data_IF_490770087049
#
_entry.id   IF_490770087049
#
_cell.length_a   1.000
_cell.length_b   1.000
_cell.length_c   1.000
_cell.angle_alpha   90.00
_cell.angle_beta   90.00
_cell.angle_gamma   90.00
#
_symmetry.space_group_name_H-M   'P 1'
#
loop_
_entity.id
_entity.type
_entity.pdbx_description
1 polymer ?
#
# COMPACT_ATOMS: atom_id res chain seq x y z
N UNK A 1 17.76 30.95 89.91
CA UNK A 1 17.00 31.26 88.11
C UNK A 1 18.80 30.73 87.58
N UNK A 2 18.99 30.35 86.40
CA UNK A 2 18.38 30.67 85.29
C UNK A 2 17.39 30.06 84.46
N UNK A 3 16.58 30.24 83.47
CA UNK A 3 15.62 30.21 82.79
C UNK A 3 16.55 28.94 81.81
N UNK A 4 16.01 27.55 81.42
CA UNK A 4 15.88 26.57 80.72
C UNK A 4 15.00 26.32 79.50
N UNK A 5 14.77 26.83 78.52
CA UNK A 5 13.47 26.58 77.62
C UNK A 5 13.59 27.46 76.49
N UNK A 6 14.10 27.16 75.09
CA UNK A 6 13.62 27.16 74.08
C UNK A 6 14.15 26.79 73.17
N UNK A 7 14.54 25.11 73.31
CA UNK A 7 15.18 24.21 72.09
C UNK A 7 14.50 23.04 72.31
N UNK A 8 13.56 22.30 72.57
CA UNK A 8 12.72 21.25 73.13
C UNK A 8 11.50 21.48 72.17
N UNK A 9 10.76 22.91 72.11
CA UNK A 9 9.99 23.01 71.29
C UNK A 9 9.61 23.94 70.01
N UNK A 10 10.85 24.07 69.39
CA UNK A 10 11.23 24.02 68.34
C UNK A 10 11.64 22.75 67.56
N UNK A 11 12.44 21.96 67.96
CA UNK A 11 12.61 20.68 67.40
C UNK A 11 11.23 20.05 67.06
N UNK A 12 10.50 19.74 68.22
CA UNK A 12 8.76 19.44 67.77
C UNK A 12 7.96 20.32 67.30
N UNK A 13 7.95 21.25 67.04
CA UNK A 13 7.37 21.76 65.94
C UNK A 13 7.85 21.62 64.28
N UNK A 14 9.36 21.33 63.95
CA UNK A 14 9.54 20.90 62.79
C UNK A 14 9.24 19.39 62.31
N UNK A 15 9.25 18.82 63.35
CA UNK A 15 9.24 17.26 63.06
C UNK A 15 7.72 17.35 62.69
N UNK A 16 6.79 18.06 63.60
CA UNK A 16 5.45 17.79 62.90
C UNK A 16 4.85 18.45 61.68
N UNK A 17 5.75 19.87 61.60
CA UNK A 17 5.42 20.64 60.06
C UNK A 17 6.31 19.64 58.99
N UNK A 18 7.37 18.97 58.94
CA UNK A 18 7.67 17.97 58.23
C UNK A 18 7.50 16.33 57.76
N UNK A 19 6.30 16.18 59.27
CA UNK A 19 5.39 15.21 58.78
C UNK A 19 4.11 15.34 58.01
N UNK A 20 3.53 16.47 58.12
CA UNK A 20 2.34 17.57 57.82
C UNK A 20 2.31 17.89 56.24
N UNK A 21 3.61 18.50 55.97
CA UNK A 21 4.34 18.64 54.50
C UNK A 21 4.42 17.17 53.86
N UNK A 22 5.07 16.38 54.39
CA UNK A 22 5.25 15.05 53.09
C UNK A 22 4.06 14.58 53.32
N UNK A 23 2.83 14.43 54.29
CA UNK A 23 1.83 13.51 53.94
C UNK A 23 1.07 14.33 52.92
N UNK A 24 1.36 15.88 52.83
CA UNK A 24 0.24 16.80 51.78
C UNK A 24 1.33 16.34 50.37
N UNK A 25 2.29 16.29 50.37
CA UNK A 25 2.93 16.44 48.80
C UNK A 25 2.82 14.82 48.38
N UNK A 26 2.57 14.10 49.10
CA UNK A 26 2.22 12.74 48.66
C UNK A 26 0.85 12.28 47.89
N UNK A 27 -0.12 13.03 48.58
CA UNK A 27 -1.23 13.08 47.83
C UNK A 27 -1.67 14.34 46.89
N UNK A 28 -0.69 14.69 46.27
CA UNK A 28 -0.81 15.40 45.28
C UNK A 28 -0.03 14.65 43.78
N UNK A 29 -1.07 13.44 43.65
CA UNK A 29 -1.34 13.58 42.32
C UNK A 29 -2.41 13.81 41.75
N UNK A 30 -2.02 14.54 40.16
CA UNK A 30 -2.90 14.78 39.02
C UNK A 30 -3.03 16.38 39.66
N UNK A 31 -2.48 16.81 38.53
CA UNK A 31 -2.55 17.74 37.34
C UNK A 31 -1.69 18.91 36.50
N UNK A 32 -1.05 18.42 35.55
CA UNK A 32 -0.06 19.24 34.85
C UNK A 32 -1.21 21.03 34.57
N UNK A 33 -0.62 21.61 33.90
CA UNK A 33 -1.07 22.55 33.60
C UNK A 33 -1.66 22.56 32.07
N UNK A 34 -2.92 22.69 31.94
CA UNK A 34 -3.48 22.90 30.24
C UNK A 34 -3.09 24.11 29.61
N UNK A 35 -2.04 23.78 28.56
CA UNK A 35 -1.98 24.52 26.88
C UNK A 35 -2.92 23.63 26.06
N UNK A 36 -3.64 24.65 25.52
CA UNK A 36 -4.71 24.06 24.48
C UNK A 36 -4.63 23.06 23.59
N UNK A 37 -5.01 21.97 23.96
CA UNK A 37 -5.49 21.05 23.71
C UNK A 37 -6.18 20.91 22.14
N UNK A 38 -4.93 21.30 21.10
CA UNK A 38 -5.25 20.64 19.89
C UNK A 38 -5.30 19.44 19.82
N UNK A 39 -6.73 18.41 19.60
CA UNK A 39 -7.08 17.16 19.78
C UNK A 39 -6.02 16.48 18.26
N UNK A 40 -4.69 16.02 18.72
CA UNK A 40 -3.92 15.20 18.51
C UNK A 40 -4.75 13.72 19.13
N UNK A 41 -4.82 13.51 18.08
CA UNK A 41 -5.34 11.68 18.20
C UNK A 41 -3.93 10.88 18.26
N UNK A 42 -4.50 10.53 19.62
CA UNK A 42 -3.10 9.15 19.70
C UNK A 42 -3.37 7.96 18.48
N UNK A 43 -2.85 8.60 17.27
CA UNK A 43 -2.92 7.82 16.27
C UNK A 43 -1.80 6.65 16.68
N UNK A 44 -2.21 5.96 17.13
CA UNK A 44 -1.29 4.42 17.77
C UNK A 44 -0.52 4.08 16.15
N UNK A 45 0.50 4.51 16.43
CA UNK A 45 1.25 3.57 14.81
C UNK A 45 1.05 2.31 15.18
N UNK A 46 0.26 1.69 14.51
CA UNK A 46 0.52 0.11 14.39
C UNK A 46 1.33 0.16 13.34
N UNK A 47 2.85 0.10 13.69
CA UNK A 47 3.94 -0.48 13.13
C UNK A 47 3.74 -1.94 13.55
N UNK A 48 3.20 -2.46 13.10
CA UNK A 48 3.21 -4.16 12.68
C UNK A 48 2.77 -4.56 11.40
N UNK A 49 3.42 -5.92 11.02
CA UNK A 49 3.20 -6.21 9.76
C UNK A 49 1.84 -6.58 9.48
N UNK A 50 1.75 -6.56 8.52
CA UNK A 50 -0.15 -6.61 8.18
C UNK A 50 0.05 -7.72 6.89
N UNK A 51 -0.43 -9.21 7.56
CA UNK A 51 -0.67 -9.86 6.28
C UNK A 51 -1.80 -9.36 5.34
N UNK A 52 -1.90 -8.59 4.49
CA UNK A 52 -3.27 -8.15 3.75
C UNK A 52 -2.77 -7.77 2.09
N UNK A 53 -3.92 -8.02 1.44
CA UNK A 53 -3.37 -7.40 -0.08
C UNK A 53 -3.98 -5.78 -0.21
N UNK A 54 -3.20 -5.81 -1.53
CA UNK A 54 -3.29 -4.13 -1.80
C UNK A 54 -4.95 -3.76 -2.43
N UNK A 55 -5.60 -4.40 -2.28
CA UNK A 55 -7.36 -4.26 -2.82
C UNK A 55 -7.90 -4.17 -1.36
N UNK A 56 -7.44 -4.88 -0.41
CA UNK A 56 -7.54 -4.59 1.15
C UNK A 56 -7.52 -3.39 1.43
N UNK A 57 -6.39 -2.75 1.07
CA UNK A 57 -5.87 -1.36 1.54
C UNK A 57 -6.65 -0.63 1.30
N UNK A 58 -7.19 -0.51 -0.30
CA UNK A 58 -7.65 0.52 -1.36
C UNK A 58 -8.94 0.54 -0.53
N UNK A 59 -9.62 -0.57 -0.12
CA UNK A 59 -11.29 -0.41 0.13
C UNK A 59 -11.26 0.02 1.98
N UNK A 60 -10.05 -0.12 2.59
CA UNK A 60 -10.28 0.46 3.88
C UNK A 60 -9.92 2.45 3.56
N UNK A 61 -9.60 2.66 2.63
CA UNK A 61 -9.05 4.26 2.51
C UNK A 61 -8.71 4.99 3.31
N UNK A 62 -7.76 3.92 4.01
CA UNK A 62 -6.65 4.83 4.82
C UNK A 62 -5.66 5.11 4.32
N UNK A 63 -4.83 6.45 4.81
CA UNK A 63 -3.68 6.87 4.55
C UNK A 63 -2.24 6.29 5.59
N UNK A 64 -1.73 4.87 3.83
CA UNK A 64 -0.65 4.39 4.68
C UNK A 64 0.33 4.33 3.83
N UNK A 65 1.72 4.52 4.25
CA UNK A 65 2.37 3.98 3.35
C UNK A 65 2.91 2.32 3.91
N UNK A 66 3.25 1.98 2.90
CA UNK A 66 3.77 0.22 3.11
C UNK A 66 5.03 -0.23 2.56
N UNK A 67 5.85 -0.90 3.17
CA UNK A 67 7.08 -1.96 2.73
C UNK A 67 6.91 -2.87 2.61
N UNK A 68 7.09 -3.57 1.32
CA UNK A 68 6.62 -4.82 0.55
C UNK A 68 7.94 -5.71 -0.03
N UNK A 69 8.37 -6.44 0.94
CA UNK A 69 9.33 -7.36 0.30
C UNK A 69 8.79 -8.64 -0.25
N UNK A 70 9.22 -8.83 -1.50
CA UNK A 70 9.06 -10.23 -2.60
C UNK A 70 10.28 -11.03 -2.26
N UNK A 71 10.03 -12.28 -1.55
CA UNK A 71 10.76 -13.09 -2.04
C UNK A 71 11.07 -13.70 -3.34
N UNK A 72 12.39 -13.36 -4.05
CA UNK A 72 12.46 -13.74 -5.52
C UNK A 72 13.40 -14.71 -5.37
N UNK A 73 13.62 -15.69 -6.40
CA UNK A 73 14.76 -16.87 -6.01
C UNK A 73 16.30 -16.33 -5.47
N UNK A 74 16.28 -15.07 -6.39
CA UNK A 74 17.82 -14.71 -6.36
C UNK A 74 18.13 -13.27 -5.60
N UNK A 75 17.35 -12.55 -5.39
CA UNK A 75 17.23 -11.74 -4.72
C UNK A 75 15.89 -11.07 -3.80
N UNK A 76 15.69 -10.38 -2.70
CA UNK A 76 14.93 -9.43 -1.84
C UNK A 76 14.56 -8.43 -2.68
N UNK A 77 13.68 -8.14 -3.44
CA UNK A 77 12.83 -7.20 -4.22
C UNK A 77 12.43 -6.31 -2.81
N UNK A 78 12.83 -5.36 -3.26
CA UNK A 78 11.59 -4.07 -1.98
C UNK A 78 11.09 -3.48 -3.04
N UNK A 79 9.73 -2.96 -1.97
CA UNK A 79 8.55 -1.93 -2.81
C UNK A 79 7.99 -1.13 -1.76
N UNK A 80 7.62 0.60 -1.89
CA UNK A 80 7.48 1.18 -1.40
C UNK A 80 5.97 1.11 -1.94
N UNK A 81 5.08 1.11 -1.43
CA UNK A 81 3.28 1.81 -1.57
C UNK A 81 2.79 2.72 -0.83
N UNK A 82 1.75 3.85 -1.71
CA UNK A 82 1.51 4.81 -0.73
C UNK A 82 0.10 4.99 -0.90
N UNK A 83 -0.90 5.11 -0.08
CA UNK A 83 -2.08 4.50 -0.61
C UNK A 83 -2.61 6.08 0.36
N UNK A 84 -3.41 6.46 -0.44
CA UNK A 84 -4.26 7.58 0.34
C UNK A 84 -5.78 8.09 -0.24
N UNK A 85 -6.86 7.14 0.58
CA UNK A 85 -7.83 6.78 0.01
C UNK A 85 -7.99 5.79 -0.85
N UNK A 86 -8.66 6.08 -1.98
CA UNK A 86 -8.46 5.28 -3.21
C UNK A 86 -7.43 5.31 -4.37
N UNK A 87 -6.39 6.53 -3.88
CA UNK A 87 -5.44 6.34 -5.10
C UNK A 87 -4.13 5.61 -4.59
N UNK A 88 -3.33 5.65 -5.06
CA UNK A 88 -2.15 4.32 -5.04
C UNK A 88 -0.92 4.96 -5.53
N UNK A 89 0.36 5.01 -4.80
CA UNK A 89 1.57 4.80 -5.87
C UNK A 89 1.93 3.40 -5.62
N UNK A 90 2.90 3.20 -6.43
CA UNK A 90 3.87 1.74 -6.10
C UNK A 90 5.30 1.84 -6.67
N UNK A 91 6.10 1.36 -6.05
CA UNK A 91 7.90 1.83 -6.55
C UNK A 91 8.52 0.70 -6.39
N UNK A 92 8.79 0.01 -7.06
CA UNK A 92 9.30 -1.41 -6.83
C UNK A 92 10.76 -1.27 -8.03
N UNK A 93 11.71 -1.83 -7.36
CA UNK A 93 12.83 -2.37 -7.66
C UNK A 93 13.26 -3.50 -8.03
N UNK A 94 13.40 -4.08 -9.24
CA UNK A 94 13.36 -5.63 -9.81
C UNK A 94 14.49 -5.73 -10.74
N UNK A 95 15.50 -6.68 -10.67
CA UNK A 95 16.79 -7.34 -10.87
C UNK A 95 15.69 -8.11 -12.27
N UNK A 96 16.16 -7.47 -13.24
CA UNK A 96 15.91 -8.37 -15.01
C UNK A 96 17.36 -8.24 -15.71
N UNK A 97 17.75 -9.79 -15.69
CA UNK A 97 18.77 -9.99 -16.78
C UNK A 97 20.47 -9.51 -15.75
N UNK A 98 20.34 -9.46 -14.29
CA UNK A 98 21.45 -8.62 -13.78
C UNK A 98 20.86 -7.20 -13.60
N UNK A 99 20.05 -6.78 -14.45
CA UNK A 99 20.20 -5.01 -13.74
C UNK A 99 18.90 -4.67 -13.18
N UNK A 100 19.38 -3.99 -12.04
CA UNK A 100 18.55 -2.95 -11.16
C UNK A 100 17.35 -2.05 -12.49
N UNK A 101 16.03 -2.70 -12.89
CA UNK A 101 15.12 -1.36 -13.14
C UNK A 101 14.05 -1.02 -12.15
N UNK A 102 13.24 0.00 -12.26
CA UNK A 102 12.76 0.42 -11.24
C UNK A 102 11.34 0.59 -12.16
N UNK A 103 10.43 0.32 -11.59
CA UNK A 103 8.88 -0.33 -12.13
C UNK A 103 8.11 0.62 -11.16
N UNK A 104 7.26 1.65 -11.72
CA UNK A 104 6.66 2.61 -11.00
C UNK A 104 5.37 1.97 -12.02
N UNK A 105 3.96 2.32 -10.67
CA UNK A 105 2.55 2.21 -10.85
C UNK A 105 1.41 3.75 -10.18
N UNK A 106 0.74 3.92 -10.33
CA UNK A 106 -0.14 4.99 -10.23
C UNK A 106 -1.60 4.94 -10.55
N UNK A 107 -2.18 4.88 -9.43
CA UNK A 107 -3.84 4.62 -9.59
C UNK A 107 -4.69 5.86 -9.08
N UNK A 108 -5.34 6.72 -10.24
CA UNK A 108 -5.93 8.22 -9.88
C UNK A 108 -7.53 7.80 -9.62
N UNK A 109 -8.09 6.42 -9.54
CA UNK A 109 -9.06 5.96 -9.01
C UNK A 109 -10.06 6.09 -10.65
N UNK A 110 -9.57 6.89 -11.62
CA UNK A 110 -10.00 6.36 -13.33
C UNK A 110 -9.15 5.24 -13.83
N UNK A 111 -7.84 5.61 -13.68
CA UNK A 111 -7.14 5.06 -14.67
C UNK A 111 -5.69 4.29 -13.53
N UNK A 112 -5.14 3.03 -13.52
CA UNK A 112 -3.69 3.20 -13.50
C UNK A 112 -3.08 2.96 -14.72
N UNK A 113 -1.61 3.61 -14.21
CA UNK A 113 -0.67 4.08 -14.92
C UNK A 113 0.97 3.31 -14.82
N UNK A 114 1.19 2.14 -15.56
CA UNK A 114 2.34 1.59 -15.38
C UNK A 114 3.49 2.10 -15.93
N UNK A 115 4.78 2.12 -15.99
CA UNK A 115 6.02 2.23 -16.48
C UNK A 115 7.62 1.72 -15.63
N UNK A 116 8.04 2.25 -16.58
CA UNK A 116 9.67 1.32 -15.55
C UNK A 116 10.87 3.07 -16.26
N UNK A 117 11.56 3.01 -15.24
CA UNK A 117 12.76 4.14 -15.46
C UNK A 117 13.47 4.05 -16.40
N UNK A 118 13.55 3.06 -17.30
CA UNK A 118 14.38 3.04 -18.40
C UNK A 118 13.68 2.87 -20.26
N UNK A 119 12.26 3.29 -19.54
CA UNK A 119 11.30 3.60 -20.86
C UNK A 119 10.99 5.14 -20.44
N UNK A 120 10.14 5.82 -21.61
CA UNK A 120 9.61 7.40 -21.77
C UNK A 120 8.30 7.05 -22.10
N UNK A 121 7.93 5.23 -22.06
CA UNK A 121 6.67 5.11 -22.68
C UNK A 121 6.40 4.02 -21.46
N UNK A 122 4.99 4.06 -21.00
CA UNK A 122 4.07 3.30 -20.43
C UNK A 122 2.68 2.99 -20.93
N UNK A 123 1.86 2.48 -20.09
CA UNK A 123 0.99 2.16 -20.33
C UNK A 123 -0.27 2.57 -19.32
N UNK A 124 -1.46 2.75 -19.36
CA UNK A 124 -2.28 2.68 -18.95
C UNK A 124 -3.70 1.66 -19.25
N UNK A 125 -4.41 1.76 -18.05
CA UNK A 125 -5.79 0.87 -18.23
C UNK A 125 -6.82 1.43 -17.40
N UNK A 126 -8.16 1.81 -17.74
CA UNK A 126 -9.60 2.22 -16.73
C UNK A 126 -9.47 1.47 -15.60
N UNK A 127 -9.82 1.75 -14.45
CA UNK A 127 -9.96 0.76 -13.33
C UNK A 127 -11.50 -0.08 -13.14
N UNK A 128 -12.29 0.55 -13.96
CA UNK A 128 -13.21 -0.39 -14.14
C UNK A 128 -13.38 -1.87 -15.07
N UNK A 129 -12.52 -1.79 -15.55
CA UNK A 129 -11.99 -2.77 -16.22
C UNK A 129 -10.76 -3.48 -15.53
N UNK A 130 -10.52 -3.61 -14.52
CA UNK A 130 -10.06 -4.81 -13.31
C UNK A 130 -10.65 -5.80 -12.76
N UNK A 131 -11.85 -6.16 -13.27
CA UNK A 131 -12.42 -7.47 -12.88
C UNK A 131 -11.90 -8.20 -13.83
N UNK A 132 -11.56 -7.82 -15.15
CA UNK A 132 -10.99 -8.43 -16.23
C UNK A 132 -9.37 -8.90 -15.50
N UNK A 133 -10.01 -10.52 -15.09
CA UNK A 133 -8.47 -11.47 -15.17
C UNK A 133 -7.28 -10.64 -15.63
N UNK A 134 -6.17 -10.52 -14.25
CA UNK A 134 -4.88 -9.97 -14.34
C UNK A 134 -4.28 -10.92 -15.95
N UNK A 135 -4.13 -10.17 -17.29
CA UNK A 135 -3.40 -10.62 -17.82
C UNK A 135 -1.62 -11.62 -17.68
N UNK A 136 -2.08 -12.22 -18.68
CA UNK A 136 -0.65 -13.45 -18.14
C UNK A 136 0.36 -12.73 -18.87
N UNK A 137 0.77 -11.38 -18.67
CA UNK A 137 2.09 -10.75 -18.77
C UNK A 137 2.74 -10.83 -17.73
N UNK A 138 3.84 -11.81 -17.96
CA UNK A 138 5.00 -12.74 -16.59
C UNK A 138 5.39 -12.31 -14.49
N UNK A 139 4.45 -11.23 -14.97
CA UNK A 139 5.28 -10.41 -13.94
C UNK A 139 3.65 -9.34 -13.16
N UNK A 140 2.26 -10.04 -13.61
CA UNK A 140 1.62 -9.13 -13.11
C UNK A 140 1.44 -9.25 -11.55
N UNK A 141 1.64 -8.06 -10.84
CA UNK A 141 1.29 -8.07 -9.34
C UNK A 141 -0.18 -8.67 -9.05
N UNK A 142 -0.25 -9.66 -8.33
CA UNK A 142 -2.03 -10.41 -8.44
C UNK A 142 -1.93 -9.09 -6.52
N UNK A 143 -3.24 -8.60 -6.88
CA UNK A 143 -3.48 -7.75 -5.90
C UNK A 143 -4.09 -8.06 -5.06
N UNK A 144 -4.66 -9.19 -5.01
CA UNK A 144 -5.90 -10.11 -4.17
C UNK A 144 -4.89 -11.04 -3.59
N UNK A 145 -3.31 -11.49 -3.58
CA UNK A 145 -2.43 -11.96 -2.58
C UNK A 145 -2.07 -11.84 -1.61
N UNK A 146 -2.40 -12.22 -0.38
CA UNK A 146 -1.87 -11.46 1.03
C UNK A 146 -0.40 -11.44 0.68
N UNK A 147 0.20 -10.49 0.86
CA UNK A 147 1.84 -10.08 1.57
C UNK A 147 2.17 -9.71 2.64
N UNK A 148 3.48 -9.97 3.30
CA UNK A 148 3.64 -9.36 4.14
C UNK A 148 3.84 -7.89 4.01
N UNK A 149 3.39 -7.45 4.73
CA UNK A 149 3.48 -5.69 4.58
C UNK A 149 3.43 -4.94 5.84
N UNK A 150 4.69 -4.32 5.94
CA UNK A 150 5.08 -3.20 6.97
C UNK A 150 4.30 -1.87 6.68
N UNK A 151 3.37 -1.48 7.37
CA UNK A 151 2.46 -0.58 6.93
C UNK A 151 2.28 0.48 7.88
N UNK A 152 2.84 2.09 7.61
CA UNK A 152 2.82 3.08 9.14
C UNK A 152 1.46 4.17 8.36
N UNK A 153 1.04 4.83 9.05
CA UNK A 153 0.21 6.04 8.62
C UNK A 153 1.16 6.78 8.35
N UNK A 154 0.46 8.02 7.27
CA UNK A 154 1.81 9.08 6.89
C UNK A 154 1.19 10.20 6.67
N UNK A 155 1.60 11.44 6.66
CA UNK A 155 0.76 12.66 6.25
C UNK A 155 0.60 12.72 4.58
N UNK A 156 -0.03 12.56 4.43
CA UNK A 156 -0.66 12.44 2.55
C UNK A 156 0.41 13.85 1.86
N UNK A 157 1.53 13.58 0.78
CA UNK A 157 1.87 14.17 0.19
C UNK A 157 1.15 13.88 -1.45
N UNK A 158 0.48 14.98 -1.84
CA UNK A 158 -0.31 14.85 -3.12
C UNK A 158 0.60 14.57 -4.21
N UNK A 159 1.73 15.01 -4.09
CA UNK A 159 2.79 15.22 -5.37
C UNK A 159 3.03 13.55 -5.40
N UNK A 160 2.99 12.65 -4.94
CA UNK A 160 3.23 10.76 -4.86
C UNK A 160 2.25 10.67 -5.81
N UNK A 161 1.30 11.16 -5.86
CA UNK A 161 -0.19 10.65 -7.23
C UNK A 161 0.18 11.52 -8.35
N UNK A 162 1.28 12.43 -8.40
CA UNK A 162 1.20 13.24 -9.95
C UNK A 162 1.81 12.12 -10.91
N UNK A 163 1.29 12.25 -11.96
CA UNK A 163 1.76 11.39 -13.26
C UNK A 163 2.91 12.10 -13.67
N UNK A 164 3.92 11.55 -14.22
CA UNK A 164 5.12 12.12 -14.94
C UNK A 164 4.56 12.50 -16.16
N UNK A 165 4.97 13.80 -16.38
CA UNK A 165 4.72 14.64 -17.56
C UNK A 165 5.38 14.34 -18.95
N UNK A 166 6.42 13.78 -18.56
CA UNK A 166 7.41 12.57 -19.16
C UNK A 166 7.60 11.77 -19.92
N UNK A 167 6.43 11.04 -19.45
CA UNK A 167 5.61 9.64 -20.13
C UNK A 167 4.71 9.74 -20.72
N UNK A 168 5.30 8.64 -22.13
CA UNK A 168 3.96 8.92 -22.91
C UNK A 168 2.81 7.73 -22.43
N UNK A 169 1.81 7.91 -22.07
CA UNK A 169 0.78 6.40 -22.23
C UNK A 169 -0.15 5.93 -22.68
N UNK A 170 0.06 4.40 -23.50
CA UNK A 170 -0.61 3.81 -24.00
C UNK A 170 -1.88 3.49 -23.91
N UNK A 171 -2.95 3.55 -23.80
CA UNK A 171 -4.13 3.61 -23.75
C UNK A 171 -4.88 2.19 -23.89
N UNK A 172 -4.30 0.76 -23.18
CA UNK A 172 -4.74 -0.35 -23.75
C UNK A 172 -6.33 -0.93 -23.05
N UNK A 173 -7.00 -0.05 -22.24
CA UNK A 173 -8.17 -0.04 -22.29
C UNK A 173 -9.03 -0.10 -23.61
N UNK A 174 -8.32 1.20 -24.38
CA UNK A 174 -9.04 0.95 -25.95
C UNK A 174 -8.68 0.38 -26.52
N UNK A 175 -7.72 -0.26 -26.75
CA UNK A 175 -7.27 -1.01 -27.49
C UNK A 175 -8.02 -2.43 -27.12
N UNK A 176 -8.25 -3.26 -26.19
CA UNK A 176 -9.12 -4.12 -25.39
C UNK A 176 -10.51 -3.44 -25.95
N UNK A 177 -10.83 -2.93 -26.04
CA UNK A 177 -12.61 -2.43 -26.56
C UNK A 177 -12.04 -2.77 -28.42
N UNK A 178 -11.38 -2.41 -28.76
CA UNK A 178 -11.62 -2.91 -30.35
C UNK A 178 -11.27 -4.30 -30.62
N UNK A 179 -10.15 -5.20 -29.84
CA UNK A 179 -10.29 -6.04 -29.52
C UNK A 179 -11.83 -7.27 -29.36
N UNK A 180 -12.41 -8.02 -29.76
CA UNK A 180 -13.71 -8.77 -29.81
C UNK A 180 -13.51 -9.67 -28.42
N UNK A 181 -13.89 -9.42 -27.16
CA UNK A 181 -13.68 -10.59 -26.16
C UNK A 181 -13.74 -12.00 -27.11
N UNK A 182 -12.23 -12.62 -27.21
CA UNK A 182 -12.09 -13.84 -27.52
C UNK A 182 -12.26 -14.80 -26.40
N UNK A 183 -13.16 -14.57 -25.59
CA UNK A 183 -13.88 -15.27 -24.21
C UNK A 183 -14.90 -16.25 -24.50
N UNK A 184 -14.70 -17.10 -25.06
CA UNK A 184 -15.83 -18.42 -25.11
C UNK A 184 -17.47 -18.26 -25.59
N UNK A 185 -17.31 -18.35 -26.36
CA UNK A 185 -18.54 -19.37 -27.28
C UNK A 185 -19.04 -18.95 -28.05
N UNK A 186 -18.19 -19.29 -29.23
CA UNK A 186 -18.45 -19.96 -31.00
C UNK A 186 -16.67 -19.94 -31.04
N UNK A 187 -16.16 -21.46 -31.09
CA UNK A 187 -14.82 -21.59 -32.10
C UNK A 187 -15.91 -21.33 -33.73
N UNK A 188 -15.86 -20.35 -34.14
CA UNK A 188 -16.29 -20.13 -35.20
C UNK A 188 -15.29 -21.09 -36.45
N UNK A 189 -15.91 -21.89 -37.08
CA UNK A 189 -15.66 -22.53 -38.05
C UNK A 189 -14.82 -22.01 -39.29
N UNK A 190 -15.01 -20.74 -38.76
CA UNK A 190 -14.50 -19.47 -40.40
C UNK A 190 -12.92 -19.54 -39.70
N UNK A 191 -12.17 -19.73 -39.09
CA UNK A 191 -10.66 -19.54 -38.65
C UNK A 191 -9.92 -20.99 -39.43
N UNK A 192 -10.78 -22.06 -39.16
CA UNK A 192 -10.74 -23.15 -39.90
C UNK A 192 -10.83 -23.02 -41.83
N UNK A 193 -11.86 -22.42 -42.57
CA UNK A 193 -12.16 -22.00 -43.23
C UNK A 193 -10.66 -21.12 -44.06
N UNK A 194 -9.80 -20.95 -43.82
CA UNK A 194 -9.00 -20.33 -44.34
C UNK A 194 -7.64 -21.09 -44.75
N UNK A 195 -7.82 -22.19 -44.17
CA UNK A 195 -6.43 -23.51 -44.44
C UNK A 195 -7.69 -24.10 -45.68
N UNK A 196 -6.26 -23.86 -46.96
CA UNK A 196 -6.60 -24.80 -48.32
C UNK A 196 -6.21 -26.04 -48.15
N UNK A 197 -5.35 -26.32 -47.53
CA UNK A 197 -5.23 -28.08 -47.36
C UNK A 197 -6.31 -28.66 -46.47
N UNK A 198 -7.09 -29.78 -47.27
CA UNK A 198 -7.90 -30.19 -47.07
C UNK A 198 -7.88 -30.95 -45.40
N UNK A 199 -6.62 -32.25 -45.39
CA UNK A 199 -6.14 -33.07 -44.14
C UNK A 199 -6.15 -32.00 -43.19
N UNK A 200 -5.66 -30.45 -43.06
CA UNK A 200 -5.35 -29.56 -42.25
C UNK A 200 -6.36 -28.80 -41.81
N UNK A 201 -7.61 -28.70 -42.54
CA UNK A 201 -8.57 -28.15 -42.71
C UNK A 201 -9.61 -29.44 -41.28
N UNK A 202 -9.47 -30.54 -42.03
CA UNK A 202 -10.36 -31.60 -41.30
C UNK A 202 -10.06 -31.57 -39.48
N UNK A 203 -8.44 -31.68 -39.45
CA UNK A 203 -7.96 -31.70 -38.26
C UNK A 203 -8.50 -30.51 -37.52
N UNK A 204 -8.56 -29.15 -38.32
CA UNK A 204 -8.95 -28.03 -37.44
C UNK A 204 -9.94 -27.77 -36.81
N UNK A 205 -11.02 -28.44 -37.72
CA UNK A 205 -12.55 -28.47 -37.26
C UNK A 205 -12.84 -29.68 -35.98
N UNK A 206 -12.17 -30.80 -36.45
CA UNK A 206 -11.67 -31.68 -35.10
C UNK A 206 -11.45 -31.65 -33.81
N UNK A 207 -10.42 -30.77 -33.92
CA UNK A 207 -10.38 -30.07 -32.62
C UNK A 207 -10.82 -28.51 -31.96
N UNK A 208 -11.60 -28.12 -32.72
CA UNK A 208 -12.09 -26.80 -32.23
C UNK A 208 -13.43 -27.57 -32.10
N UNK A 209 -13.97 -29.15 -32.21
CA UNK A 209 -15.42 -29.92 -31.83
C UNK A 209 -15.42 -30.57 -29.86
N UNK A 210 -14.12 -30.43 -29.85
CA UNK A 210 -13.79 -31.68 -28.60
C UNK A 210 -14.20 -31.02 -27.13
N UNK A 211 -15.21 -30.05 -27.07
CA UNK A 211 -15.49 -29.75 -25.40
C UNK A 211 -17.29 -29.82 -25.42
#
# INVERSE_FOLDING_TARGET
MPKSTPLIAVGAAIIIAVLVGGYFFLNKKSQAPQEPSVTSQEQKSETGGIKSSIKSLLSGGKNVTCTVKYPSADQTAEGKIYVSGQKMRGDFNMMVSGKAIESHMISDEAYIYSWSSEAKQGVKFKVDQTEAKASPTSESVDIDKEVDMDCSSWGVDNSKFSIPPDIQFTDLSEMMKQTPASGGQNQDSSACDQITDPAAKAACIQASSGY
#
